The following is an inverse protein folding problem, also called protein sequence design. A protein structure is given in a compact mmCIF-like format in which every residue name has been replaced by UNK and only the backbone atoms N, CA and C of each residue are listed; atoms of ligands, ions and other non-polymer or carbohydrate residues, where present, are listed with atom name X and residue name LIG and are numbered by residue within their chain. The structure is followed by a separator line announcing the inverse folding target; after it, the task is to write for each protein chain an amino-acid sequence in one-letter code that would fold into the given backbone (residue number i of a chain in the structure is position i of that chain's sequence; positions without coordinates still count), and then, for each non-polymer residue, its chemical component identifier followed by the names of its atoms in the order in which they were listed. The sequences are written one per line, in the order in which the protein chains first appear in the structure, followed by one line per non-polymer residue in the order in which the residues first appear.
data_IF_287088319819
#
_entry.id   IF_287088319819
#
_cell.length_a   1.000
_cell.length_b   1.000
_cell.length_c   1.000
_cell.angle_alpha   90.00
_cell.angle_beta   90.00
_cell.angle_gamma   90.00
#
_symmetry.space_group_name_H-M   'P 1'
#
loop_
_entity.id
_entity.type
_entity.pdbx_description
1 polymer ?
#
# COMPACT_ATOMS: atom_id res chain seq x y z
N UNK A 1 9.55 -1.13 -17.49
CA UNK A 1 9.07 -2.26 -16.42
C UNK A 1 8.75 -1.31 -15.18
N UNK A 2 7.99 -1.36 -14.66
CA UNK A 2 7.33 -0.37 -13.64
C UNK A 2 8.31 -0.03 -12.48
N UNK A 3 8.22 0.54 -11.92
CA UNK A 3 9.69 0.84 -10.93
C UNK A 3 8.77 0.63 -9.66
N UNK A 4 7.31 0.94 -9.42
CA UNK A 4 6.44 0.49 -8.37
C UNK A 4 6.20 -0.83 -8.12
N UNK A 5 6.32 -1.56 -9.26
CA UNK A 5 6.36 -3.41 -9.21
C UNK A 5 7.96 -3.61 -8.62
N UNK A 6 8.94 -2.71 -9.29
CA UNK A 6 10.32 -3.36 -8.56
C UNK A 6 10.58 -2.83 -7.08
N UNK A 7 10.02 -1.97 -6.76
CA UNK A 7 10.42 -1.83 -5.01
C UNK A 7 8.94 -2.55 -4.69
N UNK A 8 7.78 -2.89 -4.42
CA UNK A 8 6.65 -4.11 -4.10
C UNK A 8 7.82 -5.30 -4.07
N UNK A 9 8.35 -5.62 -5.18
CA UNK A 9 8.82 -7.15 -5.40
C UNK A 9 10.28 -7.07 -4.47
N UNK A 10 11.35 -5.99 -3.93
CA UNK A 10 12.06 -5.56 -3.13
C UNK A 10 11.95 -5.75 -1.98
N UNK A 11 10.83 -4.92 -1.59
CA UNK A 11 10.45 -4.75 -0.41
C UNK A 11 9.95 -5.86 0.25
N UNK A 12 9.03 -6.60 -0.63
CA UNK A 12 8.56 -8.66 0.33
C UNK A 12 9.89 -9.08 0.26
N UNK A 13 10.99 -8.99 -0.36
CA UNK A 13 12.02 -10.37 -0.36
C UNK A 13 12.82 -9.66 0.72
N UNK A 14 12.54 -8.81 1.04
CA UNK A 14 13.65 -8.20 2.51
C UNK A 14 12.85 -8.61 3.71
N UNK A 15 11.41 -8.35 3.40
CA UNK A 15 10.65 -8.69 4.66
C UNK A 15 10.52 -10.35 4.97
N UNK A 16 10.88 -11.16 3.54
CA UNK A 16 11.08 -12.56 4.18
C UNK A 16 12.00 -12.87 4.46
N UNK A 17 13.27 -12.15 4.35
CA UNK A 17 14.66 -12.48 3.85
C UNK A 17 15.01 -12.03 5.94
N UNK A 18 14.28 -11.16 6.06
CA UNK A 18 14.26 -10.63 7.79
C UNK A 18 13.35 -12.11 8.30
N UNK A 19 12.13 -11.98 8.05
CA UNK A 19 11.37 -13.01 8.31
C UNK A 19 12.08 -14.35 9.21
N UNK A 20 13.17 -15.07 8.12
CA UNK A 20 13.84 -15.91 8.54
C UNK A 20 14.78 -15.98 9.37
N UNK A 21 15.16 -14.69 9.86
CA UNK A 21 16.27 -14.62 11.10
C UNK A 21 15.92 -14.77 12.41
N UNK A 22 16.43 -15.72 13.00
CA UNK A 22 15.58 -15.63 14.24
C UNK A 22 16.77 -15.61 15.51
N UNK A 23 17.39 -15.20 16.10
CA UNK A 23 16.25 -13.65 16.40
C UNK A 23 16.67 -12.70 15.21
N UNK A 24 15.25 -11.97 14.70
CA UNK A 24 16.22 -11.08 14.10
C UNK A 24 16.51 -9.80 14.67
N UNK A 25 17.87 -8.99 13.91
CA UNK A 25 17.99 -7.71 14.96
C UNK A 25 17.15 -6.55 14.56
N UNK A 26 16.74 -5.69 15.43
CA UNK A 26 15.96 -4.41 15.70
C UNK A 26 16.54 -3.17 14.02
N UNK A 27 18.02 -3.46 14.51
CA UNK A 27 18.10 -2.72 13.52
C UNK A 27 17.85 -3.04 12.04
N UNK A 28 18.01 -4.31 11.85
CA UNK A 28 17.21 -4.74 10.31
C UNK A 28 15.92 -4.65 9.86
N UNK A 29 15.33 -4.31 10.64
CA UNK A 29 13.76 -4.56 10.81
C UNK A 29 13.40 -2.92 10.88
N UNK A 30 14.45 -2.16 11.62
CA UNK A 30 14.27 -0.20 11.42
C UNK A 30 14.42 -0.45 9.99
N UNK A 31 15.42 -0.65 9.17
CA UNK A 31 15.25 -0.46 7.82
C UNK A 31 14.27 -0.38 6.85
N UNK A 32 13.09 -1.47 7.51
CA UNK A 32 12.06 -2.24 6.87
C UNK A 32 11.63 -1.06 7.16
N UNK A 33 11.20 -0.69 8.43
CA UNK A 33 9.90 0.26 8.98
C UNK A 33 10.80 2.00 8.83
N UNK A 34 11.31 2.07 8.60
CA UNK A 34 11.79 3.58 7.97
C UNK A 34 11.35 3.59 6.43
N UNK A 35 11.38 2.72 5.80
CA UNK A 35 11.00 2.86 4.51
C UNK A 35 9.15 2.67 4.70
N UNK A 36 8.76 2.84 5.33
CA UNK A 36 7.08 2.51 5.71
C UNK A 36 6.71 3.67 6.14
N UNK A 37 5.42 4.75 5.97
CA UNK A 37 5.35 5.98 6.20
C UNK A 37 5.07 5.76 7.52
N UNK A 38 6.07 7.15 7.99
CA UNK A 38 5.76 7.19 9.11
C UNK A 38 4.26 8.53 9.11
N UNK A 39 3.81 8.01 10.59
CA UNK A 39 2.26 8.92 10.42
C UNK A 39 2.87 10.10 11.25
N UNK A 40 2.97 10.98 10.10
CA UNK A 40 3.53 12.49 10.73
C UNK A 40 1.94 13.45 10.32
N UNK A 41 1.60 15.21 10.58
CA UNK A 41 0.49 15.37 10.62
C UNK A 41 -0.27 15.28 9.32
N UNK A 42 0.05 14.78 8.19
CA UNK A 42 -0.32 14.62 6.64
C UNK A 42 -0.16 13.22 6.27
N UNK A 43 -1.40 11.97 6.72
CA UNK A 43 -0.68 10.78 6.51
C UNK A 43 -1.70 10.97 4.49
N UNK A 44 -0.43 10.89 3.86
CA UNK A 44 -0.42 10.77 2.31
C UNK A 44 -0.03 8.95 2.53
N UNK A 45 -1.44 8.67 1.82
CA UNK A 45 -0.74 7.10 1.10
C UNK A 45 -0.96 6.83 0.39
N UNK A 46 -0.06 6.41 -0.39
CA UNK A 46 0.88 6.62 -2.06
C UNK A 46 0.79 4.89 -2.20
N UNK A 47 1.04 4.55 -3.14
CA UNK A 47 1.05 3.04 -3.93
C UNK A 47 2.15 2.25 -3.20
N UNK A 48 3.46 3.05 -3.02
CA UNK A 48 4.37 2.20 -2.65
C UNK A 48 4.78 2.51 -1.04
N UNK A 49 3.71 3.39 -0.06
CA UNK A 49 3.86 3.11 1.30
C UNK A 49 2.64 2.00 1.68
N UNK A 50 1.75 1.91 0.81
CA UNK A 50 1.11 0.64 1.05
C UNK A 50 1.85 -0.41 1.05
N UNK A 51 2.11 -0.98 0.08
CA UNK A 51 3.43 -1.95 -0.26
C UNK A 51 4.51 -2.38 0.83
N UNK A 52 5.03 -1.09 0.96
CA UNK A 52 5.99 -1.06 2.64
C UNK A 52 5.52 -1.81 3.82
N UNK A 53 4.05 -0.89 3.93
CA UNK A 53 3.01 -1.32 5.24
C UNK A 53 2.86 -3.12 5.21
N UNK A 54 2.38 -3.27 4.15
CA UNK A 54 2.07 -5.02 3.35
C UNK A 54 3.06 -5.93 4.10
N UNK A 55 4.32 -5.32 3.15
CA UNK A 55 5.66 -6.34 3.76
C UNK A 55 6.15 -6.67 4.83
N UNK A 56 5.69 -5.17 6.02
CA UNK A 56 5.67 -5.10 7.09
C UNK A 56 5.16 -5.77 7.92
N UNK A 57 3.70 -5.79 7.57
CA UNK A 57 2.77 -6.92 8.44
C UNK A 57 3.21 -8.43 8.13
N UNK A 58 3.36 -8.62 6.50
CA UNK A 58 4.14 -9.58 6.06
C UNK A 58 5.20 -10.62 7.29
N UNK A 59 6.45 -9.38 7.11
CA UNK A 59 7.40 -9.91 8.18
C UNK A 59 6.76 -10.41 9.33
N UNK A 60 5.81 -9.49 10.34
CA UNK A 60 5.52 -9.10 11.56
C UNK A 60 4.64 -11.14 11.87
N UNK A 61 4.23 -11.57 10.82
CA UNK A 61 3.39 -12.71 10.02
C UNK A 61 4.26 -13.83 10.38
N UNK A 62 5.20 -13.65 9.58
CA UNK A 62 6.29 -14.63 8.97
C UNK A 62 7.22 -15.08 10.16
N UNK A 63 7.93 -13.92 10.89
CA UNK A 63 8.54 -13.75 12.14
C UNK A 63 8.16 -14.73 13.19
N UNK A 64 7.04 -14.75 13.42
CA UNK A 64 5.91 -15.19 14.64
C UNK A 64 5.96 -14.09 15.54
N UNK A 65 5.78 -12.99 14.95
CA UNK A 65 5.17 -11.72 16.16
C UNK A 65 6.84 -10.88 16.85
N UNK A 66 7.61 -11.20 16.23
CA UNK A 66 8.93 -10.65 16.89
C UNK A 66 8.36 -9.00 16.33
N UNK A 67 9.21 -8.01 17.39
CA UNK A 67 9.17 -6.85 18.23
C UNK A 67 7.51 -6.43 17.75
N UNK A 68 6.40 -7.58 18.27
CA UNK A 68 5.25 -6.52 18.71
C UNK A 68 4.92 -5.32 19.32
N UNK A 69 6.05 -5.16 20.06
CA UNK A 69 6.01 -4.17 21.33
C UNK A 69 6.37 -2.65 20.10
N UNK A 70 6.43 -2.76 19.21
CA UNK A 70 7.28 -1.77 18.00
C UNK A 70 6.44 -1.35 17.19
N UNK A 71 5.80 -2.77 16.92
CA UNK A 71 5.04 -3.07 15.47
C UNK A 71 3.88 -3.06 15.09
N UNK A 72 3.42 -3.29 17.34
CA UNK A 72 1.51 -3.63 17.13
C UNK A 72 0.94 -2.01 17.41
N UNK A 73 1.89 -0.98 18.39
CA UNK A 73 1.76 0.51 18.22
C UNK A 73 1.38 1.48 17.04
N UNK A 74 2.64 0.86 15.81
CA UNK A 74 2.29 1.64 14.64
C UNK A 74 1.27 1.18 13.74
N UNK A 75 0.98 -0.21 13.73
CA UNK A 75 -0.24 -0.77 12.72
C UNK A 75 -1.16 0.09 13.67
N UNK A 76 -1.45 0.64 14.68
CA UNK A 76 -2.65 0.94 15.37
C UNK A 76 -2.57 2.28 14.63
N UNK A 77 -1.41 2.97 15.02
CA UNK A 77 -1.29 3.91 14.62
C UNK A 77 -1.55 4.37 12.97
N UNK A 78 -1.30 3.56 12.41
CA UNK A 78 -1.27 3.19 11.03
C UNK A 78 -2.89 3.50 10.40
N UNK A 79 -3.70 2.54 11.13
CA UNK A 79 -4.70 2.27 11.09
C UNK A 79 -6.09 3.01 11.70
N UNK A 80 -5.25 4.33 12.76
CA UNK A 80 -5.94 5.52 13.49
C UNK A 80 -5.51 6.36 12.12
N UNK A 81 -4.33 7.22 11.75
CA UNK A 81 -4.27 7.77 10.58
C UNK A 81 -4.82 7.09 9.55
N UNK A 82 -5.43 6.04 8.51
CA UNK A 82 -6.16 5.72 7.96
C UNK A 82 -7.42 6.05 7.63
N UNK A 83 -8.03 6.88 8.58
CA UNK A 83 -9.39 7.21 8.75
C UNK A 83 -9.00 8.46 8.43
N UNK A 84 -7.94 9.31 8.85
CA UNK A 84 -7.81 10.51 8.03
C UNK A 84 -6.68 10.46 6.44
N UNK A 85 -6.46 9.77 5.92
CA UNK A 85 -5.73 9.70 5.04
C UNK A 85 -6.06 10.26 3.79
N UNK A 86 -5.15 10.65 2.97
CA UNK A 86 -5.25 11.29 1.71
C UNK A 86 -4.51 10.28 0.65
N UNK A 87 -5.31 9.20 0.18
CA UNK A 87 -4.98 8.60 -1.12
C UNK A 87 -4.28 9.51 -2.13
N UNK A 88 -3.43 9.06 -2.56
CA UNK A 88 -2.84 9.80 -4.11
C UNK A 88 -3.27 8.81 -4.66
N UNK A 89 -4.07 8.96 -5.37
CA UNK A 89 -5.11 8.46 -6.31
C UNK A 89 -3.44 8.05 -7.35
N UNK A 90 -3.31 6.37 -7.70
CA UNK A 90 -2.60 6.40 -8.67
C UNK A 90 -3.09 6.68 -9.84
N UNK A 91 -2.58 7.93 -10.68
CA UNK A 91 -3.48 8.05 -11.90
C UNK A 91 -3.60 6.59 -12.82
N UNK A 92 -4.54 6.16 -12.59
CA UNK A 92 -4.62 5.21 -13.72
C UNK A 92 -4.35 5.71 -14.95
N UNK A 93 -2.90 5.61 -15.68
CA UNK A 93 -2.76 5.66 -16.82
C UNK A 93 -3.63 4.34 -17.21
N UNK A 94 -5.29 4.53 -17.57
CA UNK A 94 -6.07 3.96 -18.64
C UNK A 94 -4.54 3.80 -19.78
N UNK A 95 -4.03 2.64 -19.78
CA UNK A 95 -3.22 2.65 -21.21
C UNK A 95 -4.40 2.17 -21.93
N UNK A 96 -4.65 3.35 -22.78
CA UNK A 96 -5.75 3.33 -24.35
C UNK A 96 -5.19 2.23 -25.00
N UNK A 97 -5.68 0.80 -24.55
CA UNK A 97 -5.53 -0.07 -25.70
C UNK A 97 -6.44 -1.23 -24.73
N UNK A 98 -8.01 -1.33 -24.88
CA UNK A 98 -8.33 -1.81 -25.71
C UNK A 98 -10.43 -1.46 -24.99
N UNK A 99 -11.01 -0.53 -26.19
CA UNK A 99 -12.20 -1.06 -26.09
C UNK A 99 -12.68 -0.94 -24.84
N UNK A 100 -13.93 0.05 -24.10
CA UNK A 100 -15.13 0.03 -24.04
C UNK A 100 -15.82 1.76 -23.69
N UNK A 101 -16.45 2.60 -24.56
CA UNK A 101 -16.71 3.75 -24.07
C UNK A 101 -17.54 3.98 -23.45
N UNK A 102 -18.38 3.53 -21.97
CA UNK A 102 -19.52 4.24 -21.57
C UNK A 102 -19.90 5.41 -21.86
N UNK A 103 -20.04 5.70 -22.97
CA UNK A 103 -20.83 7.27 -22.83
C UNK A 103 -22.16 6.81 -22.56
N UNK A 104 -23.01 7.20 -21.27
CA UNK A 104 -24.39 7.33 -20.78
C UNK A 104 -25.19 8.36 -21.43
N UNK A 105 -25.48 7.94 -22.30
CA UNK A 105 -26.21 9.04 -23.68
C UNK A 105 -27.76 8.73 -22.96
N UNK A 106 -27.82 10.30 -21.76
CA UNK A 106 -29.01 10.18 -21.00
C UNK A 106 -30.14 11.50 -22.10
N UNK A 107 -29.93 11.26 -23.10
CA UNK A 107 -30.92 12.11 -24.14
C UNK A 107 -31.72 11.42 -25.75
N UNK A 108 -31.87 10.48 -25.11
CA UNK A 108 -33.20 9.55 -26.44
C UNK A 108 -34.07 9.10 -25.78
N UNK A 109 -34.98 9.09 -24.75
CA UNK A 109 -36.31 8.89 -24.48
C UNK A 109 -37.37 9.69 -23.62
N UNK A 110 -37.30 10.69 -25.08
CA UNK A 110 -38.28 11.78 -24.98
C UNK A 110 -38.93 12.46 -25.62
N UNK A 111 -38.95 11.97 -27.12
CA UNK A 111 -39.65 12.75 -28.55
C UNK A 111 -39.69 11.09 -29.40
N UNK A 112 -40.52 10.41 -29.59
CA UNK A 112 -41.42 9.25 -30.27
C UNK A 112 -42.58 8.88 -29.96
N UNK A 113 -43.66 9.60 -29.66
CA UNK A 113 -44.91 9.14 -29.73
C UNK A 113 -45.60 10.73 -30.34
N UNK A 114 -45.41 11.19 -31.36
CA UNK A 114 -46.76 11.43 -32.19
C UNK A 114 -47.41 10.35 -33.10
#
# INVERSE_FOLDING_TARGET
MDENEFFKQTVQHLARCLSCINPTPWEKVNTLFMLCPQASSSFVVTPRSQEASIALGLYFLQSGLQHQDKLLPYFLKVLKCLTNAQFEEPMYKIKNNDHIQYTITIEKWGNRMV
#
